data_IF_055290715692
#
_entry.id   IF_055290715692
#
_cell.length_a   1.000
_cell.length_b   1.000
_cell.length_c   1.000
_cell.angle_alpha   90.00
_cell.angle_beta   90.00
_cell.angle_gamma   90.00
#
_symmetry.space_group_name_H-M   'P 1'
#
loop_
_entity.id
_entity.type
_entity.pdbx_description
1 polymer ?
#
# COMPACT_ATOMS: atom_id res chain seq x y z
N UNK A 1 9.30 -26.52 -13.83
CA UNK A 1 9.54 -25.55 -12.82
C UNK A 1 11.26 -25.45 -11.68
N UNK A 2 11.14 -24.51 -11.29
CA UNK A 2 12.35 -24.73 -10.09
C UNK A 2 12.70 -26.04 -9.27
N UNK A 3 14.12 -26.27 -9.27
CA UNK A 3 14.27 -27.45 -8.60
C UNK A 3 13.99 -27.21 -7.24
N UNK A 4 14.34 -28.22 -6.07
CA UNK A 4 13.96 -27.91 -4.13
C UNK A 4 15.05 -27.50 -4.01
N UNK A 5 16.52 -27.19 -4.87
CA UNK A 5 17.59 -26.82 -3.94
C UNK A 5 17.02 -25.30 -4.64
N UNK A 6 18.04 -24.49 -3.31
CA UNK A 6 18.12 -23.30 -3.39
C UNK A 6 19.30 -22.58 -4.63
N UNK A 7 19.43 -21.45 -4.89
CA UNK A 7 20.05 -21.15 -5.94
C UNK A 7 20.33 -20.03 -5.27
N UNK A 8 22.26 -19.90 -5.97
CA UNK A 8 22.70 -18.37 -5.60
C UNK A 8 22.63 -17.40 -6.74
N UNK A 9 22.12 -16.25 -6.58
CA UNK A 9 22.19 -15.24 -6.77
C UNK A 9 23.33 -13.88 -6.24
N UNK A 10 23.94 -13.53 -6.93
CA UNK A 10 24.64 -11.89 -7.47
C UNK A 10 23.73 -11.26 -7.54
N UNK A 11 24.34 -10.48 -6.66
CA UNK A 11 23.50 -9.06 -7.16
C UNK A 11 24.46 -8.10 -7.10
N UNK A 12 24.50 -7.05 -7.84
CA UNK A 12 25.36 -5.85 -7.75
C UNK A 12 24.67 -4.36 -7.56
N UNK A 13 25.50 -3.48 -7.48
CA UNK A 13 24.59 -2.43 -6.96
C UNK A 13 25.96 -1.16 -8.09
N UNK A 14 25.30 -0.33 -8.90
CA UNK A 14 26.50 0.64 -9.68
C UNK A 14 26.20 2.15 -9.52
N UNK A 15 27.53 2.49 -9.82
CA UNK A 15 26.96 4.02 -10.29
C UNK A 15 26.73 5.31 -11.23
N UNK A 16 26.72 3.99 -12.37
CA UNK A 16 26.16 4.08 -13.49
C UNK A 16 25.42 3.32 -14.42
N UNK A 17 24.60 3.36 -15.06
CA UNK A 17 23.04 2.79 -15.74
C UNK A 17 24.01 1.76 -16.65
N UNK A 18 25.15 1.55 -17.50
CA UNK A 18 25.99 0.40 -17.67
C UNK A 18 26.69 -0.97 -17.07
N UNK A 19 26.47 -0.42 -15.35
CA UNK A 19 27.33 -1.10 -14.59
C UNK A 19 28.43 -0.97 -14.48
N UNK A 20 29.11 -0.21 -15.05
CA UNK A 20 30.99 0.14 -14.69
C UNK A 20 31.67 -0.03 -13.62
N UNK A 21 30.91 0.63 -12.79
CA UNK A 21 31.41 1.12 -11.47
C UNK A 21 30.07 0.76 -10.38
N UNK A 22 30.49 -0.53 -10.13
CA UNK A 22 30.24 -1.37 -9.28
C UNK A 22 30.59 -0.74 -7.61
N UNK A 23 30.24 -0.74 -6.91
CA UNK A 23 29.79 -0.08 -5.29
C UNK A 23 30.09 -1.22 -4.61
N UNK A 24 28.93 -1.87 -4.72
CA UNK A 24 28.10 -2.76 -4.12
C UNK A 24 28.34 -4.21 -4.62
N UNK A 25 28.33 -5.54 -3.85
CA UNK A 25 27.91 -6.82 -4.79
C UNK A 25 27.71 -7.86 -3.51
N UNK A 26 27.10 -9.10 -4.10
CA UNK A 26 27.38 -9.89 -3.24
C UNK A 26 26.40 -11.15 -3.57
N UNK A 27 26.05 -11.87 -3.01
CA UNK A 27 25.22 -13.20 -2.81
C UNK A 27 24.10 -13.23 -2.07
N UNK A 28 23.14 -13.88 -2.35
CA UNK A 28 22.11 -14.25 -1.71
C UNK A 28 21.43 -15.57 -2.41
N UNK A 29 21.13 -16.20 -1.12
CA UNK A 29 20.67 -18.05 -1.51
C UNK A 29 18.99 -17.82 -1.78
N UNK A 30 18.80 -17.86 -3.09
CA UNK A 30 17.10 -17.91 -3.60
C UNK A 30 16.21 -19.12 -3.05
N UNK A 31 16.24 -19.66 -1.73
CA UNK A 31 15.23 -20.42 -1.39
C UNK A 31 13.62 -20.94 -2.15
N UNK A 32 14.03 -22.22 -1.95
CA UNK A 32 12.34 -22.93 -2.55
C UNK A 32 11.07 -22.41 -1.87
N UNK A 33 11.40 -22.72 -0.66
CA UNK A 33 10.10 -22.16 0.44
C UNK A 33 9.46 -20.86 0.51
N UNK A 34 10.47 -19.78 -0.29
CA UNK A 34 10.38 -18.09 -0.75
C UNK A 34 9.86 -18.01 -2.24
N UNK A 35 9.51 -19.33 -2.80
CA UNK A 35 9.56 -19.01 -4.24
C UNK A 35 10.91 -18.84 -4.88
N UNK A 36 11.86 -19.05 -4.39
CA UNK A 36 13.23 -18.68 -5.10
C UNK A 36 13.18 -16.70 -5.48
N UNK A 37 12.22 -16.19 -4.52
CA UNK A 37 12.52 -14.71 -4.23
C UNK A 37 13.67 -14.21 -3.51
N UNK A 38 14.46 -13.22 -3.68
CA UNK A 38 15.47 -12.48 -3.03
C UNK A 38 15.34 -10.94 -2.50
N UNK A 39 15.58 -11.07 -1.42
CA UNK A 39 15.59 -9.86 -0.52
C UNK A 39 16.55 -9.27 -0.72
N UNK A 40 17.62 -8.48 -1.17
CA UNK A 40 18.36 -8.10 -0.49
C UNK A 40 18.81 -6.21 -0.17
N UNK A 41 19.50 -6.13 1.56
CA UNK A 41 19.16 -4.53 2.26
C UNK A 41 20.97 -4.54 1.81
N UNK A 42 20.91 -3.59 0.93
CA UNK A 42 22.43 -2.95 0.86
C UNK A 42 22.41 -1.51 1.54
N UNK A 43 23.43 -1.57 2.50
CA UNK A 43 24.30 -0.84 3.54
C UNK A 43 25.10 0.02 2.75
N UNK A 44 25.74 1.10 3.32
CA UNK A 44 26.90 2.11 3.42
C UNK A 44 26.60 2.63 1.66
N UNK A 45 25.91 3.07 1.09
CA UNK A 45 25.29 3.80 -0.31
C UNK A 45 25.20 5.35 0.01
N UNK A 46 25.95 5.97 -0.02
CA UNK A 46 25.88 7.54 -0.48
C UNK A 46 24.00 7.98 -0.74
N UNK A 47 23.81 8.83 0.27
CA UNK A 47 22.64 9.46 0.08
C UNK A 47 22.43 10.18 -0.53
N UNK A 48 21.22 10.36 -1.02
CA UNK A 48 20.70 11.11 -1.98
C UNK A 48 21.09 10.89 -3.38
N UNK A 49 21.11 9.48 -3.49
CA UNK A 49 22.02 9.24 -5.10
C UNK A 49 21.16 8.35 -5.71
N UNK A 50 21.12 8.24 -7.03
CA UNK A 50 20.66 7.23 -8.11
C UNK A 50 21.83 6.24 -8.50
N UNK A 51 21.24 5.02 -8.27
CA UNK A 51 21.99 3.47 -8.11
C UNK A 51 21.20 2.81 -9.19
N UNK A 52 22.28 2.54 -10.34
CA UNK A 52 21.69 0.68 -10.83
C UNK A 52 21.83 -0.39 -10.28
N UNK A 53 21.10 -1.39 -10.57
CA UNK A 53 21.54 -2.74 -10.02
C UNK A 53 21.63 -4.12 -10.57
N UNK A 54 21.81 -4.95 -10.30
CA UNK A 54 20.87 -6.07 -11.44
C UNK A 54 21.20 -7.42 -10.93
N UNK A 55 20.69 -8.66 -10.78
CA UNK A 55 20.37 -9.78 -10.59
C UNK A 55 21.85 -10.96 -11.37
N UNK A 56 22.55 -12.00 -10.88
CA UNK A 56 22.52 -12.90 -11.96
C UNK A 56 22.51 -14.46 -11.13
N UNK A 57 22.04 -14.77 -12.13
CA UNK A 57 22.03 -16.68 -11.30
C UNK A 57 21.91 -17.96 -12.89
N UNK A 58 22.44 -18.41 -12.44
CA UNK A 58 22.39 -19.48 -13.55
C UNK A 58 23.19 -19.60 -14.91
N UNK A 59 24.28 -18.25 -15.22
CA UNK A 59 24.66 -18.07 -16.41
C UNK A 59 23.29 -16.92 -17.25
N UNK A 60 22.52 -16.84 -16.52
CA UNK A 60 21.58 -15.63 -17.27
C UNK A 60 21.67 -14.13 -15.93
N UNK A 61 21.44 -12.90 -16.60
CA UNK A 61 21.13 -11.64 -16.21
C UNK A 61 20.44 -11.16 -15.92
N UNK A 62 19.81 -10.68 -15.12
CA UNK A 62 18.58 -9.68 -14.85
C UNK A 62 18.39 -8.31 -15.90
N UNK A 63 17.38 -8.01 -16.30
CA UNK A 63 17.44 -6.12 -16.37
C UNK A 63 17.60 -5.22 -15.56
N UNK A 64 18.41 -4.71 -16.03
CA UNK A 64 18.84 -3.28 -15.28
C UNK A 64 18.31 -2.51 -14.58
N UNK A 65 17.76 -2.68 -13.13
CA UNK A 65 16.71 -1.59 -12.35
C UNK A 65 17.72 -0.31 -12.22
N UNK A 66 16.94 0.71 -11.24
CA UNK A 66 17.03 1.87 -10.91
C UNK A 66 16.63 2.01 -9.79
N UNK A 67 17.28 2.61 -8.77
CA UNK A 67 17.09 2.84 -7.15
C UNK A 67 17.41 4.47 -6.91
N UNK A 68 17.15 5.02 -5.73
CA UNK A 68 17.43 6.49 -5.26
C UNK A 68 17.69 6.21 -3.92
N UNK A 69 18.56 6.44 -2.78
CA UNK A 69 19.02 6.83 -1.54
C UNK A 69 18.30 7.98 -1.26
N UNK A 70 17.03 7.57 -0.24
CA UNK A 70 16.69 9.22 0.40
C UNK A 70 17.91 9.83 0.98
N UNK A 71 17.75 11.45 0.90
CA UNK A 71 18.70 12.44 1.80
C UNK A 71 19.00 11.70 3.45
N UNK A 72 20.07 12.14 3.36
CA UNK A 72 20.48 11.84 4.77
C UNK A 72 19.69 12.77 6.06
N UNK A 73 19.66 11.94 6.97
CA UNK A 73 19.01 12.44 7.53
C UNK A 73 19.01 13.70 8.51
N UNK A 74 18.00 14.39 8.78
CA UNK A 74 18.20 15.68 9.14
C UNK A 74 18.09 16.96 7.97
N UNK A 75 18.56 16.67 7.00
CA UNK A 75 18.47 17.48 5.78
C UNK A 75 17.24 17.91 5.04
N UNK A 76 17.42 18.94 4.36
CA UNK A 76 16.04 19.27 4.49
C UNK A 76 16.12 19.56 2.47
N UNK A 77 16.13 18.52 1.75
CA UNK A 77 15.87 18.30 0.17
C UNK A 77 15.48 19.41 -0.27
N UNK A 78 15.53 19.96 -1.48
CA UNK A 78 14.29 21.17 -1.94
C UNK A 78 13.30 20.57 -2.25
N UNK A 79 13.25 19.49 -2.75
CA UNK A 79 11.55 18.91 -3.52
C UNK A 79 11.65 17.18 -3.33
N UNK A 80 10.53 17.04 -3.29
CA UNK A 80 10.49 15.19 -3.21
C UNK A 80 9.43 15.45 -4.17
N UNK A 81 9.94 14.06 -5.45
CA UNK A 81 8.71 13.96 -6.33
C UNK A 81 8.22 12.27 -6.06
N UNK A 82 6.89 12.04 -5.79
CA UNK A 82 6.73 11.00 -5.71
C UNK A 82 5.39 10.91 -6.37
N UNK A 83 4.72 9.38 -7.20
CA UNK A 83 3.71 9.09 -7.31
C UNK A 83 3.13 8.26 -6.47
N UNK A 84 1.75 8.31 -6.58
CA UNK A 84 0.82 6.86 -5.79
C UNK A 84 -0.23 6.17 -6.85
N UNK A 85 -0.26 4.80 -6.32
CA UNK A 85 -1.03 3.94 -7.34
C UNK A 85 -1.49 3.23 -6.57
N UNK A 86 -2.61 2.74 -7.17
CA UNK A 86 -3.37 1.60 -6.38
C UNK A 86 -4.24 0.91 -7.49
N UNK A 87 -5.11 -0.28 -6.74
CA UNK A 87 -5.90 -1.00 -8.06
C UNK A 87 -5.91 -0.93 -9.65
N UNK A 88 -4.65 -2.52 -9.84
CA UNK A 88 -4.18 -2.60 -10.91
C UNK A 88 -5.26 -4.17 -11.64
N UNK A 89 -6.31 -4.41 -11.17
CA UNK A 89 -7.05 -5.37 -11.57
C UNK A 89 -6.80 -5.90 -13.02
N UNK A 90 -5.47 -6.93 -13.54
CA UNK A 90 -5.55 -7.48 -14.63
C UNK A 90 -6.39 -7.77 -15.58
N UNK A 91 -7.46 -7.80 -15.36
CA UNK A 91 -8.66 -8.47 -16.24
C UNK A 91 -9.14 -7.04 -17.08
N UNK A 92 -9.11 -6.01 -16.30
CA UNK A 92 -10.20 -4.83 -16.28
C UNK A 92 -9.41 -3.79 -17.63
N UNK A 93 -8.10 -3.77 -17.55
CA UNK A 93 -7.47 -3.25 -18.60
C UNK A 93 -5.39 -4.08 -18.74
N UNK A 94 -5.16 -2.87 -20.00
CA UNK A 94 -3.81 -3.63 -19.94
C UNK A 94 -3.00 -1.68 -19.05
N UNK A 95 -1.75 -2.39 -18.56
CA UNK A 95 -0.82 -1.49 -17.86
C UNK A 95 -0.38 0.03 -18.25
N UNK A 96 -1.12 0.37 -19.08
CA UNK A 96 -0.52 1.49 -19.66
C UNK A 96 -0.50 2.84 -19.10
N UNK A 97 -1.08 2.72 -17.77
CA UNK A 97 -0.46 4.16 -16.46
C UNK A 97 0.88 3.50 -16.30
N UNK A 98 0.75 2.25 -15.79
CA UNK A 98 2.80 1.80 -15.88
C UNK A 98 3.34 2.31 -17.06
N UNK A 99 3.28 2.24 -17.79
CA UNK A 99 3.92 2.24 -18.76
C UNK A 99 4.40 4.19 -18.76
N UNK A 100 3.02 4.90 -18.59
CA UNK A 100 3.32 6.28 -18.36
C UNK A 100 4.17 6.90 -16.74
N UNK A 101 3.41 5.71 -15.94
CA UNK A 101 4.69 5.84 -14.99
C UNK A 101 6.37 5.87 -14.72
N UNK A 102 6.55 4.80 -15.46
CA UNK A 102 7.96 4.47 -15.89
C UNK A 102 8.85 5.49 -16.80
N UNK A 103 8.18 6.33 -17.22
CA UNK A 103 8.70 7.70 -18.01
C UNK A 103 8.89 8.80 -16.95
N UNK A 104 8.64 9.31 -15.82
CA UNK A 104 8.05 9.79 -14.79
C UNK A 104 9.57 10.32 -14.40
N UNK A 105 10.00 11.71 -13.44
CA UNK A 105 11.02 11.99 -13.28
C UNK A 105 10.72 12.06 -11.89
N UNK A 106 10.93 10.93 -11.00
CA UNK A 106 10.28 10.36 -9.50
C UNK A 106 11.08 9.91 -8.44
N UNK A 107 11.35 10.31 -7.66
CA UNK A 107 12.29 9.88 -6.02
C UNK A 107 11.72 8.79 -5.59
N UNK A 108 10.29 8.33 -5.62
CA UNK A 108 10.01 7.29 -5.45
C UNK A 108 7.93 7.12 -6.11
N UNK A 109 7.59 5.45 -5.97
CA UNK A 109 6.44 5.41 -6.15
C UNK A 109 5.69 4.70 -4.94
N UNK A 110 4.48 5.19 -4.84
CA UNK A 110 3.87 4.30 -3.51
C UNK A 110 2.70 3.50 -4.26
N UNK A 111 2.37 2.45 -3.56
CA UNK A 111 1.07 1.38 -3.94
C UNK A 111 0.39 1.26 -2.80
N UNK A 112 -0.43 1.46 -2.96
CA UNK A 112 -1.87 1.41 -1.85
C UNK A 112 -2.65 0.74 -1.43
N UNK A 113 -2.06 -0.54 -2.34
CA UNK A 113 -3.00 -2.01 -1.95
C UNK A 113 -3.63 -2.37 -3.16
N UNK A 114 -4.79 -3.07 -3.18
CA UNK A 114 -5.24 -4.11 -4.54
C UNK A 114 -4.09 -4.14 -5.64
N UNK A 115 -2.97 -4.57 -5.56
CA UNK A 115 -1.89 -4.98 -6.19
C UNK A 115 -1.72 -6.11 -7.29
N UNK A 116 -2.68 -7.46 -6.39
CA UNK A 116 -3.13 -8.61 -6.71
C UNK A 116 -5.18 -8.46 -6.62
N UNK A 117 -5.77 -8.95 -7.28
CA UNK A 117 -7.11 -9.54 -7.40
C UNK A 117 -6.80 -10.79 -7.25
N UNK A 118 -7.84 -11.75 -6.04
CA UNK A 118 -7.19 -12.74 -6.07
C UNK A 118 -8.51 -13.67 -6.09
N UNK A 119 -10.01 -13.27 -7.04
CA UNK A 119 -11.17 -13.74 -7.15
C UNK A 119 -11.33 -13.93 -8.46
N UNK A 120 -12.27 -14.24 -9.34
CA UNK A 120 -12.21 -14.59 -10.65
C UNK A 120 -12.62 -13.16 -11.27
N UNK A 121 -12.52 -13.17 -13.03
CA UNK A 121 -12.39 -12.29 -13.90
C UNK A 121 -13.93 -11.45 -13.66
N UNK A 122 -14.40 -10.37 -13.41
CA UNK A 122 -15.31 -9.96 -13.40
C UNK A 122 -15.64 -8.23 -14.73
N UNK A 123 -17.19 -8.28 -14.91
CA UNK A 123 -17.35 -6.97 -15.64
C UNK A 123 -16.54 -7.46 -16.67
N UNK A 124 -16.33 -6.10 -17.47
CA UNK A 124 -15.31 -6.05 -19.18
C UNK A 124 -14.21 -6.59 -19.02
N UNK A 125 -14.26 -7.66 -19.81
CA UNK A 125 -12.51 -8.73 -19.20
C UNK A 125 -11.84 -8.33 -20.77
N UNK A 126 -10.64 -7.18 -20.66
CA UNK A 126 -10.05 -6.98 -21.40
C UNK A 126 -8.76 -8.23 -21.54
N UNK A 127 -8.34 -8.52 -20.49
CA UNK A 127 -7.53 -9.99 -20.24
C UNK A 127 -7.94 -10.93 -19.55
N UNK A 128 -7.72 -11.97 -19.21
CA UNK A 128 -8.32 -13.15 -18.44
C UNK A 128 -7.08 -13.42 -17.92
N UNK A 129 -7.32 -14.74 -16.52
CA UNK A 129 -6.63 -14.89 -15.61
C UNK A 129 -5.57 -16.27 -16.23
N UNK A 130 -4.54 -17.01 -16.53
CA UNK A 130 -4.10 -17.88 -16.91
C UNK A 130 -5.04 -18.91 -16.05
N UNK A 131 -4.56 -19.36 -14.99
CA UNK A 131 -5.41 -19.84 -13.59
C UNK A 131 -6.40 -19.41 -13.55
N UNK A 132 -7.82 -19.62 -13.91
CA UNK A 132 -9.45 -19.02 -13.24
C UNK A 132 -9.54 -19.67 -11.72
N UNK A 133 -10.17 -18.93 -11.12
CA UNK A 133 -10.94 -19.17 -9.97
C UNK A 133 -10.18 -18.31 -9.10
N UNK A 134 -11.00 -18.51 -7.58
CA UNK A 134 -10.04 -17.78 -6.47
C UNK A 134 -8.93 -18.25 -6.13
N UNK A 135 -7.84 -17.42 -5.49
CA UNK A 135 -7.19 -18.33 -4.90
C UNK A 135 -7.21 -18.14 -3.57
N UNK A 136 -6.67 -19.54 -2.63
CA UNK A 136 -7.17 -19.91 -1.59
C UNK A 136 -5.85 -20.44 -1.18
N UNK A 137 -4.66 -21.12 -1.28
CA UNK A 137 -3.18 -21.60 -1.23
C UNK A 137 -2.30 -20.52 -1.87
N UNK A 138 -1.18 -21.38 -0.57
CA UNK A 138 -0.26 -20.36 -0.90
C UNK A 138 0.82 -20.43 -2.63
N UNK A 139 -0.17 -21.75 -3.43
CA UNK A 139 0.79 -22.17 -4.74
C UNK A 139 -0.33 -20.95 -5.30
N UNK A 140 -1.65 -20.64 -5.02
CA UNK A 140 -2.75 -19.96 -6.06
C UNK A 140 -2.40 -18.04 -5.75
N UNK A 141 -1.90 -17.78 -4.65
CA UNK A 141 -1.33 -16.59 -4.54
C UNK A 141 -0.31 -16.30 -5.43
N UNK A 142 0.91 -17.49 -5.30
CA UNK A 142 1.79 -17.64 -5.96
C UNK A 142 1.96 -16.87 -7.18
N UNK A 143 0.92 -18.07 -7.95
CA UNK A 143 0.52 -17.90 -9.64
C UNK A 143 -0.25 -17.09 -9.77
N UNK A 144 -0.98 -16.38 -8.63
CA UNK A 144 -1.73 -15.02 -9.18
C UNK A 144 -0.81 -13.69 -8.69
N UNK A 145 0.35 -13.10 -8.42
CA UNK A 145 1.35 -12.54 -8.28
C UNK A 145 2.14 -12.56 -9.68
N UNK A 146 2.58 -13.90 -9.80
CA UNK A 146 3.58 -14.18 -10.87
C UNK A 146 2.71 -13.70 -12.21
N UNK A 147 1.14 -14.03 -12.52
CA UNK A 147 0.39 -13.49 -13.67
C UNK A 147 0.94 -11.83 -13.81
N UNK A 148 0.12 -11.08 -12.62
CA UNK A 148 0.13 -9.67 -12.13
C UNK A 148 1.32 -9.19 -13.01
N UNK A 149 2.74 -9.95 -12.19
CA UNK A 149 4.44 -9.25 -12.64
C UNK A 149 4.86 -9.83 -13.91
N UNK A 150 4.34 -10.32 -14.86
CA UNK A 150 4.16 -10.83 -16.25
C UNK A 150 4.45 -9.62 -16.97
N UNK A 151 3.23 -8.60 -16.56
CA UNK A 151 3.51 -7.68 -17.89
C UNK A 151 4.43 -6.56 -17.52
N UNK A 152 5.20 -6.06 -19.00
CA UNK A 152 5.97 -5.65 -18.89
C UNK A 152 6.35 -3.73 -18.61
N UNK A 153 4.80 -3.77 -18.70
CA UNK A 153 4.59 -1.91 -18.21
C UNK A 153 4.95 -2.15 -16.64
N UNK A 154 4.39 -2.96 -16.32
CA UNK A 154 4.64 -3.30 -15.00
C UNK A 154 6.03 -3.74 -14.07
N UNK A 155 6.48 -4.25 -15.38
CA UNK A 155 8.06 -4.24 -14.64
C UNK A 155 8.86 -3.40 -14.98
N UNK A 156 8.77 -2.83 -15.92
CA UNK A 156 9.24 -1.25 -16.41
C UNK A 156 9.07 -0.01 -15.27
N UNK A 157 7.75 -0.08 -14.39
CA UNK A 157 7.57 0.62 -13.50
C UNK A 157 8.66 0.30 -12.06
N UNK A 158 8.45 -0.45 -12.22
CA UNK A 158 9.04 -1.40 -10.81
C UNK A 158 10.87 -0.96 -10.91
N UNK A 159 11.32 -1.43 -12.42
CA UNK A 159 12.64 -1.07 -12.62
C UNK A 159 13.18 0.15 -12.72
N UNK A 160 12.11 1.27 -12.82
CA UNK A 160 12.35 2.43 -12.81
C UNK A 160 12.68 3.69 -11.38
N UNK A 161 11.94 2.85 -10.44
CA UNK A 161 11.73 3.56 -9.04
C UNK A 161 11.88 2.87 -7.40
N UNK A 162 12.48 3.47 -6.70
CA UNK A 162 12.40 2.44 -5.86
C UNK A 162 10.44 2.82 -5.25
N UNK A 163 9.90 1.75 -4.40
CA UNK A 163 8.54 1.57 -4.70
C UNK A 163 8.32 1.05 -2.77
N UNK A 164 7.42 1.72 -2.37
CA UNK A 164 6.88 2.22 -0.93
C UNK A 164 5.45 1.36 -1.21
N UNK A 165 5.35 0.04 -0.68
CA UNK A 165 4.17 -0.56 -0.49
C UNK A 165 3.40 -0.72 0.47
N UNK A 166 1.83 -1.03 0.68
CA UNK A 166 1.67 -1.55 1.45
C UNK A 166 0.26 -2.48 0.65
N UNK A 167 -0.49 -3.03 1.39
CA UNK A 167 -1.88 -3.86 0.49
C UNK A 167 -2.99 -3.22 0.94
N UNK A 168 -4.12 -3.38 0.69
CA UNK A 168 -5.52 -3.59 0.56
C UNK A 168 -6.06 -4.79 1.01
N UNK A 169 -7.27 -5.34 0.66
CA UNK A 169 -7.88 -6.71 1.06
C UNK A 169 -7.66 -6.95 -0.43
N UNK A 170 -7.44 -7.22 -1.34
CA UNK A 170 -7.37 -7.91 -2.56
C UNK A 170 -5.95 -8.78 -2.66
N UNK A 171 -4.97 -8.62 -1.72
CA UNK A 171 -4.33 -9.45 -1.69
C UNK A 171 -4.28 -10.63 -0.66
N UNK A 172 -5.23 -11.10 0.15
CA UNK A 172 -6.04 -12.31 0.22
C UNK A 172 -7.43 -12.04 0.24
N UNK A 173 -8.73 -11.66 0.44
CA UNK A 173 -9.77 -11.77 0.16
C UNK A 173 -10.15 -10.47 0.39
N UNK A 174 -11.44 -10.43 -0.66
CA UNK A 174 -12.16 -8.58 -0.76
C UNK A 174 -13.00 -8.73 0.75
N UNK A 175 -12.56 -7.31 1.29
CA UNK A 175 -13.43 -6.93 2.52
C UNK A 175 -12.72 -7.95 3.67
N UNK A 176 -11.92 -8.45 3.80
CA UNK A 176 -11.27 -9.04 4.72
C UNK A 176 -10.83 -7.98 6.01
N UNK A 177 -11.29 -9.03 7.78
CA UNK A 177 -10.86 -7.99 8.31
C UNK A 177 -9.83 -9.07 9.23
N UNK A 178 -9.02 -8.07 10.07
CA UNK A 178 -7.88 -8.64 10.44
C UNK A 178 -7.69 -9.42 12.17
N UNK A 179 -8.55 -8.19 12.76
CA UNK A 179 -9.17 -8.24 14.02
C UNK A 179 -10.03 -9.13 14.69
N UNK A 180 -9.78 -10.40 13.95
CA UNK A 180 -10.85 -11.79 14.20
C UNK A 180 -10.53 -12.56 14.93
N UNK A 181 -11.16 -13.40 16.07
CA UNK A 181 -10.58 -13.75 17.08
C UNK A 181 -9.82 -15.52 16.70
N UNK A 182 -8.46 -15.86 17.28
CA UNK A 182 -7.63 -16.90 16.75
C UNK A 182 -8.03 -17.72 17.02
N UNK A 183 -8.63 -18.21 17.85
CA UNK A 183 -9.14 -19.24 18.93
C UNK A 183 -9.87 -19.95 18.46
N UNK A 184 -11.12 -18.83 17.99
CA UNK A 184 -12.39 -19.06 17.25
C UNK A 184 -11.89 -20.49 16.07
N UNK A 185 -12.68 -21.44 15.85
CA UNK A 185 -12.66 -22.52 14.97
C UNK A 185 -13.29 -22.45 13.78
N UNK A 186 -14.40 -21.43 13.61
CA UNK A 186 -14.96 -20.84 12.52
C UNK A 186 -13.67 -20.10 11.42
N UNK A 187 -13.02 -19.19 12.65
CA UNK A 187 -11.89 -18.20 11.61
C UNK A 187 -10.69 -19.14 11.11
N UNK A 188 -10.26 -20.55 10.96
CA UNK A 188 -9.13 -21.12 10.53
C UNK A 188 -9.06 -21.40 8.94
N UNK A 189 -9.99 -21.27 8.38
CA UNK A 189 -10.16 -21.17 7.18
C UNK A 189 -9.21 -19.71 6.85
N UNK A 190 -9.85 -18.56 7.14
CA UNK A 190 -9.64 -17.48 6.66
C UNK A 190 -8.14 -16.75 7.24
N UNK A 191 -7.66 -17.27 8.29
CA UNK A 191 -5.93 -17.61 8.97
C UNK A 191 -4.95 -17.98 8.00
N UNK A 192 -5.69 -18.92 7.64
CA UNK A 192 -4.88 -20.13 6.58
C UNK A 192 -4.76 -19.54 5.52
N UNK A 193 -5.84 -18.69 5.06
CA UNK A 193 -5.73 -17.98 3.21
C UNK A 193 -4.98 -16.76 3.54
N UNK A 194 -5.04 -15.97 5.18
CA UNK A 194 -4.19 -14.92 4.85
C UNK A 194 -2.89 -15.15 5.67
N UNK A 195 -2.30 -15.98 5.79
CA UNK A 195 -1.01 -16.70 6.07
C UNK A 195 -0.68 -16.95 4.34
N UNK A 196 -1.44 -17.55 3.74
CA UNK A 196 -0.56 -17.68 2.36
C UNK A 196 -0.71 -16.28 1.19
N UNK A 197 -1.43 -15.71 1.61
CA UNK A 197 -1.44 -14.10 0.98
C UNK A 197 -0.67 -12.81 1.27
N UNK A 198 -0.15 -13.42 2.69
CA UNK A 198 0.88 -12.77 2.96
C UNK A 198 2.23 -13.14 2.85
N UNK A 199 2.19 -14.40 2.90
CA UNK A 199 4.03 -15.35 2.21
C UNK A 199 4.01 -15.06 1.10
N UNK A 200 3.00 -14.92 -0.12
CA UNK A 200 3.29 -14.74 -2.12
C UNK A 200 3.41 -13.05 -1.81
N UNK A 201 2.69 -12.29 -0.94
CA UNK A 201 2.80 -10.90 -0.96
C UNK A 201 4.66 -10.74 -0.53
N UNK A 202 5.07 -11.01 0.64
CA UNK A 202 6.55 -11.35 1.07
C UNK A 202 7.13 -11.43 -0.15
N UNK A 203 7.25 -12.45 -0.76
CA UNK A 203 8.01 -13.21 -1.76
C UNK A 203 8.25 -11.73 -3.02
N UNK A 204 6.87 -11.84 -2.75
CA UNK A 204 6.59 -10.59 -4.49
C UNK A 204 6.70 -8.94 -4.02
N UNK A 205 7.33 -8.52 -2.96
CA UNK A 205 7.54 -7.13 -3.10
C UNK A 205 8.78 -6.66 -2.24
N UNK A 206 9.14 -5.37 -2.55
CA UNK A 206 10.18 -4.97 -2.05
C UNK A 206 10.54 -4.65 -0.67
N UNK A 207 9.82 -5.25 0.62
CA UNK A 207 9.99 -5.21 1.46
C UNK A 207 10.90 -5.39 2.77
N UNK A 208 10.79 -4.26 3.61
CA UNK A 208 11.98 -4.54 4.19
C UNK A 208 11.37 -4.90 6.23
N UNK A 209 11.30 -6.21 6.12
CA UNK A 209 10.46 -6.29 7.28
C UNK A 209 10.57 -7.80 7.45
N UNK A 210 11.03 -8.75 8.55
CA UNK A 210 10.78 -10.02 8.67
C UNK A 210 9.87 -10.91 7.95
N UNK A 211 10.36 -12.36 7.68
CA UNK A 211 8.97 -13.00 6.59
C UNK A 211 8.27 -13.26 7.89
N UNK A 212 6.87 -13.61 7.20
CA UNK A 212 5.56 -13.27 7.52
C UNK A 212 5.44 -14.73 8.83
N UNK A 213 5.16 -14.54 10.00
CA UNK A 213 4.44 -15.83 10.72
C UNK A 213 3.53 -16.10 10.99
N UNK A 214 3.27 -17.37 10.07
CA UNK A 214 1.97 -17.75 9.47
C UNK A 214 1.06 -16.74 8.93
N UNK A 215 -0.21 -16.38 9.72
CA UNK A 215 -1.27 -15.14 9.45
C UNK A 215 -0.59 -13.71 9.81
N UNK A 216 0.99 -13.15 9.82
CA UNK A 216 1.14 -12.32 11.08
C UNK A 216 2.12 -11.54 10.11
N UNK A 217 2.20 -10.34 9.72
CA UNK A 217 3.52 -9.78 8.77
C UNK A 217 3.13 -8.04 9.29
N UNK A 218 4.59 -7.52 9.70
CA UNK A 218 4.27 -6.26 10.47
C UNK A 218 4.93 -5.51 8.95
N UNK A 219 3.69 -5.05 8.73
CA UNK A 219 4.00 -4.22 7.53
C UNK A 219 4.06 -2.53 7.38
N UNK A 220 3.10 -2.26 8.44
CA UNK A 220 2.88 -0.68 8.61
C UNK A 220 4.35 -0.19 9.79
N UNK A 221 4.96 1.46 8.61
CA UNK A 221 6.34 1.53 9.14
C UNK A 221 6.33 2.58 8.62
N UNK A 222 7.34 3.56 9.31
CA UNK A 222 7.65 5.23 8.51
C UNK A 222 8.96 5.58 7.60
N UNK A 223 8.81 5.93 7.03
CA UNK A 223 9.94 5.92 6.17
C UNK A 223 10.21 7.72 5.77
N UNK A 224 11.22 8.14 6.03
CA UNK A 224 11.80 9.71 5.94
C UNK A 224 12.38 10.23 5.11
N UNK A 225 12.24 11.19 4.68
CA UNK A 225 13.15 11.89 3.38
C UNK A 225 13.83 13.25 3.34
N UNK A 226 14.62 13.24 4.49
CA UNK A 226 15.36 13.94 5.16
C UNK A 226 14.68 14.37 6.26
N UNK A 227 14.32 15.79 6.41
CA UNK A 227 13.46 16.66 7.07
C UNK A 227 12.47 17.04 6.45
N UNK A 228 12.36 16.57 5.00
CA UNK A 228 10.98 17.62 4.05
C UNK A 228 9.82 16.90 4.16
N UNK A 229 9.89 15.47 4.14
CA UNK A 229 8.75 14.70 4.20
C UNK A 229 8.64 13.31 5.33
N UNK A 230 7.99 12.76 6.08
CA UNK A 230 7.48 11.54 6.79
C UNK A 230 6.27 10.81 6.07
N UNK A 231 6.35 9.35 5.54
CA UNK A 231 5.30 8.63 5.04
C UNK A 231 5.09 7.87 6.82
N UNK A 232 4.04 7.61 7.37
CA UNK A 232 3.32 7.03 8.08
C UNK A 232 2.71 5.82 7.32
N UNK A 233 3.14 5.18 6.66
CA UNK A 233 2.32 3.98 5.74
C UNK A 233 2.02 2.84 6.67
N UNK A 234 0.81 2.76 6.76
CA UNK A 234 -0.33 2.53 7.45
C UNK A 234 -1.12 1.10 6.86
N UNK A 235 -1.28 0.16 7.69
CA UNK A 235 -2.15 -1.54 7.49
C UNK A 235 -3.47 -0.89 7.83
N UNK A 236 -4.31 -0.87 7.12
CA UNK A 236 -5.79 -1.18 7.23
C UNK A 236 -6.81 -1.99 7.22
N UNK A 237 -6.07 -3.40 6.83
CA UNK A 237 -6.70 -4.28 6.98
C UNK A 237 -6.16 -5.73 8.23
N UNK A 238 -4.84 -5.78 8.57
CA UNK A 238 -4.61 -6.93 9.39
C UNK A 238 -5.73 -6.46 10.86
N UNK A 239 -5.08 -5.34 11.34
CA UNK A 239 -5.93 -5.70 12.95
C UNK A 239 -7.30 -4.63 12.57
N UNK A 240 -8.18 -4.46 11.56
CA UNK A 240 -9.17 -3.98 11.77
C UNK A 240 -10.30 -4.88 12.15
N UNK A 241 -11.36 -4.22 12.60
CA UNK A 241 -12.41 -5.01 13.71
C UNK A 241 -13.43 -5.68 12.29
N UNK A 242 -14.43 -6.43 12.64
CA UNK A 242 -15.32 -7.17 10.77
C UNK A 242 -15.90 -6.34 10.86
N UNK A 243 -16.42 -5.92 9.81
CA UNK A 243 -16.95 -4.84 9.23
C UNK A 243 -18.82 -5.31 9.96
N UNK A 244 -19.53 -3.99 10.14
CA UNK A 244 -21.18 -3.97 10.56
C UNK A 244 -21.64 -3.93 9.45
N UNK A 245 -22.87 -4.37 9.41
CA UNK A 245 -24.15 -4.37 8.92
C UNK A 245 -24.81 -2.67 8.84
N UNK A 246 -24.76 -1.82 7.57
CA UNK A 246 -25.87 -0.99 7.74
C UNK A 246 -27.01 -1.17 8.79
N UNK A 247 -27.76 -0.18 9.51
CA UNK A 247 -28.55 0.07 9.99
C UNK A 247 -29.46 0.77 9.28
N UNK A 248 -30.97 0.38 9.64
CA UNK A 248 -32.34 1.55 8.89
C UNK A 248 -31.78 2.79 9.38
N UNK A 249 -32.38 3.69 8.45
CA UNK A 249 -32.47 5.47 9.08
C UNK A 249 -33.31 5.56 10.09
N UNK A 250 -34.07 4.91 10.43
CA UNK A 250 -34.89 5.35 11.91
C UNK A 250 -33.57 5.16 13.14
N UNK A 251 -32.90 4.21 12.93
CA UNK A 251 -31.94 3.82 14.10
C UNK A 251 -30.52 4.43 13.88
N UNK A 252 -30.07 5.40 12.78
CA UNK A 252 -29.22 5.93 12.91
C UNK A 252 -28.90 6.91 14.51
N UNK A 253 -27.96 7.15 14.56
CA UNK A 253 -27.43 8.27 15.72
C UNK A 253 -27.85 9.71 14.90
N UNK A 254 -27.86 11.04 15.79
CA UNK A 254 -28.48 12.02 14.96
C UNK A 254 -27.28 12.90 14.12
N UNK A 255 -26.52 11.97 14.36
CA UNK A 255 -25.23 12.23 13.18
C UNK A 255 -25.19 11.60 12.10
N UNK A 256 -25.97 11.05 11.31
CA UNK A 256 -26.51 10.24 10.31
C UNK A 256 -25.53 8.79 10.52
N UNK A 257 -25.03 8.52 11.49
CA UNK A 257 -23.92 7.67 11.42
C UNK A 257 -24.78 6.14 11.97
N UNK A 258 -24.68 4.97 11.65
CA UNK A 258 -25.13 3.73 12.46
C UNK A 258 -24.49 3.40 14.04
N UNK A 259 -25.10 3.15 14.98
CA UNK A 259 -24.27 3.25 16.36
C UNK A 259 -23.34 2.29 16.34
N UNK A 260 -23.36 1.62 15.29
CA UNK A 260 -22.41 0.26 15.16
C UNK A 260 -20.80 0.81 14.74
N UNK A 261 -20.92 1.86 14.04
CA UNK A 261 -19.77 2.61 12.85
C UNK A 261 -19.45 3.97 14.71
N UNK A 262 -20.21 3.90 15.07
CA UNK A 262 -19.42 5.37 16.02
C UNK A 262 -18.90 4.61 17.48
N UNK A 263 -19.11 3.05 17.85
CA UNK A 263 -18.55 2.50 18.83
C UNK A 263 -16.92 2.23 19.27
N UNK A 264 -16.97 3.01 20.59
CA UNK A 264 -15.82 3.34 20.56
C UNK A 264 -14.59 1.95 20.36
N UNK A 265 -15.34 0.89 20.94
CA UNK A 265 -14.41 -0.29 21.09
C UNK A 265 -13.80 -1.04 19.86
N UNK A 266 -14.65 -0.59 18.42
CA UNK A 266 -14.07 -0.95 17.45
C UNK A 266 -12.82 -0.35 16.66
N UNK A 267 -12.08 -0.73 16.02
CA UNK A 267 -11.03 -0.09 15.33
C UNK A 267 -10.74 -0.73 14.31
N UNK A 268 -9.82 0.50 13.44
CA UNK A 268 -9.38 -0.07 12.20
C UNK A 268 -7.87 -0.08 11.99
N UNK A 269 -7.30 0.17 12.93
CA UNK A 269 -5.76 0.47 12.85
C UNK A 269 -4.87 -1.08 14.51
N UNK A 270 -5.56 -1.16 14.94
CA UNK A 270 -5.79 -1.68 16.52
C UNK A 270 -5.13 -1.02 17.36
N UNK A 271 -4.58 -1.40 18.45
CA UNK A 271 -4.73 -0.29 19.44
C UNK A 271 -2.74 -0.19 19.61
N UNK A 272 -2.01 -0.73 19.37
CA UNK A 272 -0.06 -0.80 19.17
C UNK A 272 -0.42 -0.29 17.70
N UNK A 273 -0.48 -0.05 16.27
CA UNK A 273 -0.88 0.88 15.29
C UNK A 273 -1.24 2.11 15.48
N UNK A 274 -2.15 2.47 15.72
CA UNK A 274 -2.95 3.59 16.66
C UNK A 274 -2.05 4.32 17.78
N UNK A 275 -1.51 3.33 18.21
CA UNK A 275 -0.82 4.07 19.01
C UNK A 275 0.87 4.72 18.70
N UNK A 276 0.83 3.71 18.21
CA UNK A 276 2.36 4.33 17.38
C UNK A 276 2.06 5.39 16.22
N UNK A 277 0.88 5.19 15.58
CA UNK A 277 0.81 6.56 14.10
C UNK A 277 0.82 7.75 15.39
N UNK A 278 -0.13 7.90 15.91
CA UNK A 278 -0.28 9.11 17.10
C UNK A 278 0.95 9.80 17.54
N UNK A 279 1.71 8.98 18.05
CA UNK A 279 2.96 9.06 18.79
C UNK A 279 4.15 9.80 17.60
N UNK A 280 3.58 9.27 16.38
CA UNK A 280 4.95 9.26 15.10
C UNK A 280 4.08 10.92 14.97
N UNK A 281 2.83 11.34 14.52
CA UNK A 281 2.72 11.99 14.05
C UNK A 281 2.76 13.27 15.03
N UNK A 282 2.89 13.04 16.62
CA UNK A 282 2.90 13.78 17.45
C UNK A 282 4.52 14.28 17.68
N UNK A 283 5.54 13.30 17.19
CA UNK A 283 7.05 13.30 17.00
C UNK A 283 7.80 13.88 16.26
N UNK A 284 6.95 14.25 14.87
CA UNK A 284 8.01 14.21 13.68
C UNK A 284 8.28 15.66 13.71
N UNK A 285 9.54 15.47 13.16
CA UNK A 285 10.48 16.77 13.19
C UNK A 285 10.07 17.15 11.68
N UNK A 286 9.72 16.33 10.93
CA UNK A 286 9.00 17.02 9.53
C UNK A 286 8.80 18.16 9.14
N UNK A 287 8.77 18.50 7.80
CA UNK A 287 7.67 19.60 7.21
C UNK A 287 6.63 18.81 6.86
N UNK A 288 6.53 17.97 6.12
CA UNK A 288 5.44 17.28 5.44
C UNK A 288 5.10 15.84 6.07
N UNK A 289 3.97 15.76 6.72
CA UNK A 289 3.37 14.11 7.36
C UNK A 289 2.31 13.53 6.50
N UNK A 290 2.52 12.66 5.92
CA UNK A 290 1.85 11.46 4.75
C UNK A 290 1.17 10.55 5.78
N UNK A 291 -0.18 10.14 5.51
CA UNK A 291 -0.59 8.81 5.90
C UNK A 291 -0.94 8.36 4.87
N UNK A 292 -0.28 7.41 4.81
CA UNK A 292 -0.44 6.88 3.61
C UNK A 292 -1.06 5.30 3.56
N UNK A 293 -2.35 5.07 2.99
CA UNK A 293 -3.16 4.28 3.45
C UNK A 293 -4.10 3.78 2.46
N UNK A 294 -4.98 2.27 2.76
CA UNK A 294 -5.81 2.20 1.59
C UNK A 294 -7.72 2.40 1.40
N UNK A 295 -7.76 3.06 2.18
CA UNK A 295 -8.83 3.25 2.28
C UNK A 295 -9.77 4.49 2.62
N UNK A 296 -10.87 4.73 1.78
CA UNK A 296 -11.32 6.13 2.08
C UNK A 296 -11.40 6.81 4.04
N UNK A 297 -10.59 8.39 3.70
CA UNK A 297 -10.51 8.96 5.05
C UNK A 297 -11.27 9.70 5.27
N UNK A 298 -11.22 10.76 4.27
CA UNK A 298 -12.66 12.01 4.37
C UNK A 298 -14.29 11.49 4.43
N UNK A 299 -15.04 12.06 5.37
CA UNK A 299 -16.46 11.57 5.26
C UNK A 299 -16.95 11.99 4.07
N UNK A 300 -17.81 11.07 3.51
CA UNK A 300 -18.31 11.32 2.24
C UNK A 300 -20.24 11.11 2.81
N UNK A 301 -20.70 12.33 2.94
CA UNK A 301 -22.28 12.44 2.94
C UNK A 301 -22.47 11.68 1.83
N UNK A 302 -23.36 11.05 1.52
CA UNK A 302 -23.99 10.76 0.42
C UNK A 302 -25.65 10.98 0.36
N UNK A 303 -26.71 11.90 1.40
CA UNK A 303 -27.24 12.00 1.33
C UNK A 303 -27.71 13.41 0.19
N UNK A 304 -28.60 13.26 -0.73
CA UNK A 304 -29.05 14.57 -1.71
C UNK A 304 -29.62 15.46 -0.65
N UNK A 305 -30.40 15.48 0.19
CA UNK A 305 -31.19 16.01 1.03
C UNK A 305 -30.36 17.23 2.13
N UNK A 306 -30.96 18.68 1.92
CA UNK A 306 -30.00 19.58 3.18
C UNK A 306 -30.00 19.16 4.55
N UNK A 307 -29.46 18.98 5.31
CA UNK A 307 -29.96 18.84 6.87
C UNK A 307 -30.03 17.25 6.99
N UNK A 308 -30.23 16.52 6.45
CA UNK A 308 -29.91 15.01 6.86
C UNK A 308 -28.67 14.29 6.13
N UNK A 309 -27.86 13.78 6.79
CA UNK A 309 -26.60 13.04 6.79
C UNK A 309 -26.89 11.35 6.46
N UNK A 310 -26.44 11.09 5.58
CA UNK A 310 -25.58 9.57 5.21
C UNK A 310 -24.72 9.28 4.92
N UNK A 311 -23.97 8.36 6.00
CA UNK A 311 -23.01 7.40 5.50
C UNK A 311 -22.60 5.93 5.96
N UNK A 312 -22.56 5.35 4.36
CA UNK A 312 -23.31 4.38 3.72
C UNK A 312 -21.77 3.83 3.78
N UNK A 313 -20.53 3.78 4.12
CA UNK A 313 -19.27 3.70 3.82
C UNK A 313 -18.57 2.55 5.16
N UNK A 314 -18.74 1.42 5.40
CA UNK A 314 -19.03 0.51 6.68
C UNK A 314 -17.37 0.04 6.25
N UNK A 315 -17.01 -0.31 4.97
CA UNK A 315 -15.28 -0.87 4.89
C UNK A 315 -14.21 0.53 4.99
N UNK A 316 -14.54 1.45 4.98
CA UNK A 316 -13.53 2.87 5.18
C UNK A 316 -13.76 3.58 6.87
N UNK A 317 -13.46 4.45 6.98
CA UNK A 317 -13.04 5.36 7.88
C UNK A 317 -14.30 5.73 8.52
N UNK A 318 -15.49 5.66 7.33
CA UNK A 318 -16.73 5.60 8.20
C UNK A 318 -17.31 4.62 8.95
N UNK A 319 -16.97 3.42 8.85
CA UNK A 319 -17.32 2.54 9.84
C UNK A 319 -16.39 2.13 10.91
N UNK A 320 -15.51 3.40 11.31
CA UNK A 320 -14.51 2.78 12.70
C UNK A 320 -14.06 4.64 13.42
N UNK A 321 -15.83 5.36 12.90
CA UNK A 321 -15.62 6.70 13.51
C UNK A 321 -14.71 6.92 14.68
N UNK A 322 -14.41 6.10 16.06
CA UNK A 322 -13.56 6.40 16.40
C UNK A 322 -11.88 6.63 16.95
N UNK A 323 -11.80 5.58 15.92
CA UNK A 323 -10.23 5.68 15.06
C UNK A 323 -9.55 6.99 14.42
N UNK A 324 -10.65 7.47 13.96
CA UNK A 324 -10.52 8.31 12.82
C UNK A 324 -10.60 9.81 13.00
N UNK A 325 -11.58 9.92 14.69
CA UNK A 325 -11.42 10.99 15.27
C UNK A 325 -10.26 11.43 16.24
N UNK A 326 -9.50 10.30 16.63
CA UNK A 326 -8.05 10.08 17.33
C UNK A 326 -7.14 10.67 16.35
N UNK A 327 -6.99 10.27 14.58
CA UNK A 327 -6.32 10.80 13.97
C UNK A 327 -6.36 11.96 13.95
N UNK A 328 -7.81 12.95 13.27
CA UNK A 328 -8.57 13.93 13.30
C UNK A 328 -7.95 14.91 14.62
N UNK A 329 -8.04 14.54 15.87
CA UNK A 329 -7.59 15.46 16.64
C UNK A 329 -6.00 15.36 17.05
N UNK A 330 -5.40 14.89 15.98
CA UNK A 330 -3.60 15.17 16.45
C UNK A 330 -3.49 15.46 15.30
N UNK A 331 -4.17 16.16 13.88
CA UNK A 331 -3.73 17.14 13.31
C UNK A 331 -3.72 18.43 13.36
N UNK A 332 -4.15 18.87 13.90
CA UNK A 332 -4.35 20.11 14.65
C UNK A 332 -2.50 20.62 15.05
N UNK A 333 -1.65 19.60 15.58
CA UNK A 333 -0.60 19.61 16.47
C UNK A 333 0.36 19.13 15.18
N UNK A 334 -0.04 18.22 14.51
CA UNK A 334 1.03 18.19 13.46
C UNK A 334 1.20 18.90 11.87
N UNK A 335 2.67 18.94 11.77
CA UNK A 335 2.87 19.80 10.35
C UNK A 335 2.24 19.29 9.28
N UNK A 336 1.51 19.87 8.42
CA UNK A 336 1.23 20.00 7.15
C UNK A 336 0.85 18.10 6.94
N UNK A 337 -0.58 17.77 7.83
CA UNK A 337 -0.54 16.58 7.70
C UNK A 337 -1.54 16.06 6.08
N UNK A 338 -1.12 15.34 5.58
CA UNK A 338 -1.78 14.95 4.23
C UNK A 338 -1.99 13.47 4.05
N UNK A 339 -3.33 13.01 3.48
CA UNK A 339 -3.70 11.69 3.56
C UNK A 339 -4.00 10.91 2.61
N UNK A 340 -2.79 10.50 2.05
CA UNK A 340 -2.81 9.44 0.49
C UNK A 340 -3.92 8.31 0.65
N UNK A 341 -4.68 8.00 -0.26
CA UNK A 341 -5.65 7.34 -0.08
C UNK A 341 -5.77 6.74 -1.30
N UNK A 342 -6.00 5.53 -1.59
CA UNK A 342 -6.07 4.12 -2.76
C UNK A 342 -7.17 5.40 -3.84
N UNK A 343 -7.03 4.99 -5.10
CA UNK A 343 -7.61 5.67 -6.08
C UNK A 343 -9.24 4.80 -5.84
N UNK A 344 -9.87 5.72 -6.25
CA UNK A 344 -11.56 5.66 -5.73
C UNK A 344 -11.90 5.23 -7.57
N UNK A 345 -12.45 4.10 -7.47
CA UNK A 345 -12.69 3.49 -9.23
C UNK A 345 -14.03 4.06 -9.65
N UNK A 346 -14.21 5.32 -8.85
CA UNK A 346 -14.87 6.80 -9.43
C UNK A 346 -14.41 7.53 -8.21
N UNK A 347 -13.46 9.15 -9.46
CA UNK A 347 -13.25 10.16 -8.82
C UNK A 347 -14.05 10.77 -7.64
N UNK A 348 -13.81 10.91 -6.73
CA UNK A 348 -13.74 12.36 -5.40
C UNK A 348 -13.10 12.80 -5.82
N UNK A 349 -13.37 14.79 -5.58
CA UNK A 349 -12.61 15.43 -4.72
C UNK A 349 -13.65 15.73 -4.28
N UNK A 350 -13.06 15.48 -2.75
CA UNK A 350 -14.03 16.57 -1.50
C UNK A 350 -13.52 17.30 -1.22
N UNK A 351 -14.09 18.60 -1.61
CA UNK A 351 -13.97 20.22 -1.41
C UNK A 351 -13.56 20.22 0.24
N UNK A 352 -12.50 20.57 0.51
CA UNK A 352 -12.51 20.68 2.04
C UNK A 352 -13.39 22.30 2.41
N UNK A 353 -14.55 21.61 3.47
CA UNK A 353 -15.50 22.79 3.94
C UNK A 353 -14.43 23.51 5.73
N UNK A 354 -14.54 24.68 4.89
CA UNK A 354 -13.64 25.39 6.61
C UNK A 354 -14.66 25.26 7.15
N UNK A 355 -14.62 24.30 8.51
CA UNK A 355 -14.87 24.76 10.01
C UNK A 355 -14.18 26.04 10.51
N UNK A 356 -14.87 27.15 10.53
CA UNK A 356 -14.50 28.30 11.88
C UNK A 356 -14.17 27.53 12.79
N UNK A 357 -13.13 27.25 13.57
CA UNK A 357 -12.32 27.45 14.79
C UNK A 357 -10.86 27.99 14.93
N UNK A 358 -10.55 28.88 15.26
CA UNK A 358 -9.39 29.50 15.29
C UNK A 358 -8.17 28.52 15.66
N UNK A 359 -7.00 28.26 14.49
CA UNK A 359 -6.22 27.37 14.29
C UNK A 359 -5.68 27.50 13.43
N UNK A 360 -5.24 27.16 12.83
CA UNK A 360 -4.30 27.09 10.68
C UNK A 360 -4.05 26.08 11.01
N UNK A 361 -4.59 25.10 10.36
CA UNK A 361 -4.23 23.47 9.85
C UNK A 361 -5.10 23.22 8.48
N UNK A 362 -4.58 23.14 7.39
CA UNK A 362 -5.31 22.79 5.90
C UNK A 362 -5.24 21.26 5.84
N UNK A 363 -6.54 20.37 6.22
CA UNK A 363 -6.31 19.05 5.78
C UNK A 363 -6.64 18.70 4.25
N UNK A 364 -5.41 18.16 3.44
CA UNK A 364 -5.62 17.98 2.28
C UNK A 364 -5.95 16.50 1.72
N UNK A 365 -6.99 16.05 1.50
CA UNK A 365 -6.98 14.87 0.75
C UNK A 365 -6.89 14.87 -0.51
N UNK A 366 -5.53 14.32 -1.15
CA UNK A 366 -5.34 14.26 -2.58
C UNK A 366 -5.76 12.75 -3.22
N UNK A 367 -6.47 12.81 -4.14
CA UNK A 367 -6.75 11.83 -5.05
C UNK A 367 -6.01 12.13 -6.45
N UNK A 368 -5.24 10.74 -6.91
CA UNK A 368 -5.29 11.02 -8.43
C UNK A 368 -6.38 10.57 -9.84
N UNK A 369 -6.21 11.13 -10.58
CA UNK A 369 -7.25 11.26 -11.63
C UNK A 369 -6.31 10.86 -13.09
N UNK A 370 -6.59 9.99 -13.77
CA UNK A 370 -5.60 9.78 -15.16
C UNK A 370 -6.74 10.31 -16.05
N UNK A 371 -6.45 11.32 -16.36
CA UNK A 371 -7.06 12.04 -17.48
C UNK A 371 -6.35 11.48 -19.19
N UNK A 372 -7.13 10.14 -19.65
CA UNK A 372 -7.07 10.43 -21.02
C UNK A 372 -7.02 10.96 -21.94
N UNK A 373 -6.25 12.07 -22.53
CA UNK A 373 -6.66 13.09 -23.83
C UNK A 373 -6.72 12.09 -24.81
N UNK A 374 -7.77 12.00 -25.42
CA UNK A 374 -7.67 11.48 -26.51
C UNK A 374 -7.42 12.51 -27.76
N UNK A 375 -6.59 12.80 -28.72
CA UNK A 375 -6.30 14.17 -29.52
C UNK A 375 -8.32 13.37 -30.71
N UNK A 376 -8.88 14.77 -30.99
CA UNK A 376 -9.65 14.67 -32.18
C UNK A 376 -8.61 15.46 -33.74
#
# INVERSE_FOLDING_TARGET
GMGTAPVDVEWLVARDEPMKDVVRSGTAAAAPDLAHSVHVEVGGLEPDRVYWYRFRAGGAESPVGRTRTAPAAGTVPEALRFAFASCQNYTQGYYTAHANLAREDLDAVLFLGDYIYEGTARGDIVRDYSKRGWSFTLADYRDRYAQYKTDRDLQAAHASFPWIVTWDDHEVENNYAGGIAREDPRNKAALAERAAGYQAFYEHMPVRTPRPQGPDLKLYRSLSYGRLATFFVIDTRQYRSPEVALCREPDQTPSGYCPASIDPARTMLGADQRGWLLNGLRDSASSWNFVAQSVRFAQQDSSPENGKHIFDGVDNWMGYVADRQMILDRFPTTKNPVVAIRSLSKPSSPRPRRTRSSGSSTTTAVTSAARSSRPG
#
